data_IF_074844427259
#
_entry.id   IF_074844427259
#
_cell.length_a   1.000
_cell.length_b   1.000
_cell.length_c   1.000
_cell.angle_alpha   90.00
_cell.angle_beta   90.00
_cell.angle_gamma   90.00
#
_symmetry.space_group_name_H-M   'P 1'
#
loop_
_entity.id
_entity.type
_entity.pdbx_description
1 polymer ?
#
# COMPACT_ATOMS: atom_id res chain seq x y z
N UNK A 1 2.28 28.57 48.32
CA UNK A 1 1.55 27.77 47.11
C UNK A 1 1.70 28.51 45.54
N UNK A 2 2.43 28.58 45.11
CA UNK A 2 2.41 29.46 43.55
C UNK A 2 3.86 27.96 43.07
N UNK A 3 4.16 26.99 43.00
CA UNK A 3 5.33 25.99 42.06
C UNK A 3 4.42 24.96 41.98
N UNK A 4 3.71 24.54 42.70
CA UNK A 4 2.52 23.64 42.37
C UNK A 4 1.74 23.52 41.33
N UNK A 5 1.33 25.35 40.80
CA UNK A 5 0.21 24.79 39.75
C UNK A 5 0.86 25.32 38.48
N UNK A 6 2.22 25.30 38.45
CA UNK A 6 3.48 25.66 37.63
C UNK A 6 3.69 24.47 36.90
N UNK A 7 3.90 23.48 37.95
CA UNK A 7 4.12 22.07 36.94
C UNK A 7 3.13 21.53 36.86
N UNK A 8 1.86 21.50 37.43
CA UNK A 8 0.54 21.29 36.50
C UNK A 8 0.31 21.54 35.06
N UNK A 9 0.53 22.59 35.25
CA UNK A 9 -0.02 23.38 33.82
C UNK A 9 1.40 23.39 32.55
N UNK A 10 2.61 22.89 33.21
CA UNK A 10 3.17 22.30 32.18
C UNK A 10 3.69 20.73 31.36
N UNK A 11 2.60 20.28 33.04
CA UNK A 11 2.24 18.69 32.32
C UNK A 11 1.32 18.65 31.52
N UNK A 12 0.44 19.73 31.69
CA UNK A 12 -0.59 19.24 30.47
C UNK A 12 -0.46 19.81 28.88
N UNK A 13 0.55 21.00 28.77
CA UNK A 13 0.77 21.49 27.58
C UNK A 13 1.59 20.18 27.12
N UNK A 14 2.27 19.09 27.25
CA UNK A 14 2.78 18.20 26.74
C UNK A 14 1.88 16.92 26.05
N UNK A 15 0.97 16.86 27.39
CA UNK A 15 0.35 15.84 26.31
C UNK A 15 -1.02 16.30 25.64
N UNK A 16 -0.89 17.74 25.16
CA UNK A 16 -1.99 18.34 24.07
C UNK A 16 -1.36 18.49 23.02
N UNK A 17 0.01 18.15 22.93
CA UNK A 17 1.09 18.22 22.17
C UNK A 17 1.79 16.93 21.23
N UNK A 18 1.13 16.01 22.03
CA UNK A 18 0.78 14.51 21.53
C UNK A 18 -0.35 15.00 20.45
N UNK A 19 -0.12 14.98 18.91
CA UNK A 19 -0.49 15.57 18.22
C UNK A 19 -1.44 13.56 17.94
N UNK A 20 -2.42 13.42 17.82
CA UNK A 20 -3.03 12.66 16.95
C UNK A 20 -2.60 12.69 15.76
N UNK A 21 -1.35 12.12 15.65
CA UNK A 21 -0.74 11.33 14.18
C UNK A 21 -2.39 11.10 13.74
N UNK A 22 -2.72 11.49 12.86
CA UNK A 22 -4.63 10.18 12.50
C UNK A 22 -3.91 9.02 12.32
N UNK A 23 -4.12 8.18 13.05
CA UNK A 23 -4.05 6.17 12.75
C UNK A 23 -4.84 6.29 11.62
N UNK A 24 -4.87 6.87 10.81
CA UNK A 24 -5.91 6.21 9.47
C UNK A 24 -4.86 7.25 7.93
N UNK A 25 -4.17 7.73 8.16
CA UNK A 25 -3.30 7.85 6.60
C UNK A 25 -2.59 7.14 6.77
N UNK A 26 -3.80 5.79 6.00
CA UNK A 26 -3.28 4.56 5.49
C UNK A 26 -2.29 4.85 4.30
N UNK A 27 -1.04 4.71 4.29
CA UNK A 27 0.71 4.75 3.60
C UNK A 27 -0.26 3.97 2.52
N UNK A 28 0.08 4.88 1.56
CA UNK A 28 -0.61 4.67 0.05
C UNK A 28 0.53 3.41 -0.21
N UNK A 29 -0.21 2.52 -1.19
CA UNK A 29 -0.08 1.22 -1.96
C UNK A 29 1.03 1.57 -2.29
N UNK A 30 2.64 1.02 -2.25
CA UNK A 30 4.03 0.83 -3.27
C UNK A 30 3.22 0.24 -4.78
N UNK A 31 4.18 0.37 -6.08
CA UNK A 31 4.00 -0.06 -6.69
C UNK A 31 4.39 -2.10 -6.53
N UNK A 32 3.59 -2.59 -7.15
CA UNK A 32 3.74 -4.05 -7.30
C UNK A 32 3.10 -4.36 -6.11
N UNK A 33 2.35 -3.92 -4.98
CA UNK A 33 1.46 -3.70 -4.39
C UNK A 33 0.37 -4.57 -4.37
N UNK A 34 -0.42 -5.63 -3.86
CA UNK A 34 -1.76 -6.05 -4.11
C UNK A 34 -2.86 -5.29 -3.72
N UNK A 35 -3.54 -4.95 -4.69
CA UNK A 35 -4.35 -3.62 -4.60
C UNK A 35 -6.33 -4.35 -3.94
N UNK A 36 -6.33 -5.96 -4.69
CA UNK A 36 -7.69 -6.29 -4.56
C UNK A 36 -8.75 -5.76 -3.64
N UNK A 37 -7.68 -5.52 -2.46
CA UNK A 37 -8.74 -4.76 -1.17
C UNK A 37 -8.97 -3.46 -1.35
N UNK A 38 -8.28 -2.68 -1.90
CA UNK A 38 -8.07 -1.14 -1.73
C UNK A 38 -7.60 -0.67 -2.68
N UNK A 39 -8.75 -0.27 -4.03
CA UNK A 39 -8.21 0.01 -5.46
C UNK A 39 -7.80 1.21 -5.64
N UNK A 40 -8.38 1.81 -4.31
CA UNK A 40 -8.08 3.32 -4.73
C UNK A 40 -6.85 4.08 -3.78
N UNK A 41 -6.03 2.77 -2.79
CA UNK A 41 -4.95 3.62 -2.42
C UNK A 41 -3.31 3.43 -3.07
N UNK A 42 -3.71 3.16 -3.81
CA UNK A 42 -2.26 3.16 -4.71
C UNK A 42 -1.33 4.62 -4.34
N UNK A 43 -0.36 4.35 -4.42
CA UNK A 43 0.18 6.17 -4.26
C UNK A 43 0.04 6.79 -5.67
N UNK A 44 0.38 7.76 -5.84
CA UNK A 44 -0.34 8.74 -6.83
C UNK A 44 -0.31 8.67 -8.69
N UNK A 45 1.50 8.53 -8.68
CA UNK A 45 1.54 7.82 -9.92
C UNK A 45 1.20 6.88 -10.30
N UNK A 46 0.42 6.04 -9.50
CA UNK A 46 -0.10 4.58 -9.60
C UNK A 46 -1.38 3.77 -9.88
N UNK A 47 -1.98 3.20 -10.81
CA UNK A 47 -3.00 2.32 -10.89
C UNK A 47 -3.38 1.19 -10.51
N UNK A 48 -4.36 0.90 -9.98
CA UNK A 48 -4.56 -0.54 -9.07
C UNK A 48 -5.49 -1.45 -10.73
N UNK A 49 -4.34 -1.99 -11.13
CA UNK A 49 -4.26 -3.13 -12.18
C UNK A 49 -4.62 -4.54 -12.34
N UNK A 50 -5.38 -4.88 -13.47
CA UNK A 50 -6.06 -6.24 -12.66
C UNK A 50 -5.38 -7.24 -14.25
N UNK A 51 -5.28 -8.62 -13.75
CA UNK A 51 -4.65 -9.60 -14.96
C UNK A 51 -5.52 -10.39 -14.74
N UNK A 52 -5.87 -11.20 -15.77
CA UNK A 52 -6.48 -12.44 -15.57
C UNK A 52 -5.70 -13.54 -15.33
N UNK A 53 -5.82 -14.44 -14.74
CA UNK A 53 -4.74 -15.98 -14.62
C UNK A 53 -5.83 -17.12 -15.07
N UNK A 54 -4.78 -17.87 -16.34
CA UNK A 54 -5.09 -18.92 -17.10
C UNK A 54 -3.99 -19.72 -16.58
N UNK A 55 -4.64 -21.24 -16.21
CA UNK A 55 -3.98 -22.89 -16.41
C UNK A 55 -4.36 -23.28 -17.14
N UNK A 56 -3.52 -23.44 -18.10
CA UNK A 56 -4.39 -24.96 -18.97
C UNK A 56 -5.46 -24.32 -19.89
N UNK A 57 -5.57 -23.12 -20.22
CA UNK A 57 -6.52 -22.43 -20.60
C UNK A 57 -7.82 -22.40 -19.93
N UNK A 58 -7.91 -22.29 -18.64
CA UNK A 58 -8.73 -22.31 -17.89
C UNK A 58 -8.43 -21.39 -16.87
N UNK A 59 -10.01 -20.12 -16.94
CA UNK A 59 -9.19 -19.52 -15.89
C UNK A 59 -9.14 -19.77 -14.66
N UNK A 60 -8.21 -19.24 -13.56
CA UNK A 60 -8.08 -19.84 -12.63
C UNK A 60 -8.16 -18.59 -11.39
N UNK A 61 -7.90 -17.14 -11.87
CA UNK A 61 -8.34 -16.34 -10.69
C UNK A 61 -8.04 -14.93 -11.40
N UNK A 62 -7.43 -14.15 -10.56
CA UNK A 62 -7.41 -12.44 -10.83
C UNK A 62 -6.49 -12.31 -9.74
N UNK A 63 -5.06 -11.46 -10.28
CA UNK A 63 -4.09 -10.56 -9.68
C UNK A 63 -4.60 -9.20 -9.81
N UNK A 64 -4.26 -8.19 -8.94
CA UNK A 64 -4.29 -6.78 -9.23
C UNK A 64 -3.08 -5.78 -8.48
N UNK A 65 -2.70 -5.19 -9.06
CA UNK A 65 -1.27 -4.83 -8.30
C UNK A 65 -1.07 -3.38 -8.64
N UNK A 66 -0.70 -1.99 -7.93
CA UNK A 66 -0.49 -0.77 -7.98
C UNK A 66 0.66 -1.06 -9.36
N UNK A 67 0.16 -0.33 -10.63
CA UNK A 67 1.43 -0.19 -11.42
C UNK A 67 1.41 1.25 -11.86
N UNK A 68 2.29 1.46 -12.33
CA UNK A 68 3.05 2.75 -13.04
C UNK A 68 1.50 2.94 -14.59
N UNK A 69 1.19 4.39 -13.99
CA UNK A 69 -0.31 4.91 -15.18
C UNK A 69 0.48 5.27 -16.39
N UNK A 70 -0.51 5.01 -17.26
CA UNK A 70 0.36 5.04 -18.85
C UNK A 70 1.30 3.97 -19.51
N UNK A 71 1.90 2.94 -18.14
CA UNK A 71 2.57 1.73 -19.12
C UNK A 71 1.90 0.47 -19.58
N UNK A 72 2.22 0.22 -20.81
CA UNK A 72 1.80 -1.19 -20.67
C UNK A 72 2.73 -2.00 -20.69
N UNK A 73 2.89 -2.58 -19.94
CA UNK A 73 3.54 -4.11 -19.53
C UNK A 73 2.51 -5.29 -20.42
N UNK A 74 4.25 -6.19 -21.16
CA UNK A 74 3.76 -7.22 -22.03
C UNK A 74 4.41 -8.10 -20.92
N UNK A 75 3.96 -9.37 -21.53
CA UNK A 75 4.32 -10.50 -21.22
C UNK A 75 5.76 -10.93 -21.24
N UNK A 76 6.43 -10.73 -20.04
CA UNK A 76 7.67 -11.27 -20.33
C UNK A 76 7.80 -12.63 -19.54
N UNK A 77 8.93 -13.41 -20.30
CA UNK A 77 9.10 -14.70 -19.47
C UNK A 77 9.58 -14.74 -18.18
N UNK A 78 8.34 -15.51 -17.54
CA UNK A 78 9.07 -15.23 -16.13
C UNK A 78 9.96 -16.03 -15.82
N UNK A 79 11.11 -15.69 -14.92
CA UNK A 79 12.58 -16.65 -15.19
C UNK A 79 11.92 -17.76 -14.07
N UNK A 80 11.30 -18.23 -13.49
CA UNK A 80 10.62 -19.44 -13.16
C UNK A 80 10.43 -20.31 -14.05
N UNK A 81 9.81 -19.85 -15.44
CA UNK A 81 9.54 -20.67 -16.04
C UNK A 81 10.42 -21.24 -17.30
N UNK A 82 11.71 -21.01 -17.22
CA UNK A 82 13.21 -21.33 -17.66
C UNK A 82 13.69 -22.84 -17.29
N UNK A 83 13.03 -23.31 -15.50
CA UNK A 83 13.52 -24.34 -15.29
C UNK A 83 13.13 -25.84 -15.40
N UNK A 84 11.56 -25.58 -16.08
CA UNK A 84 11.68 -27.01 -17.06
C UNK A 84 10.97 -26.46 -17.86
N UNK A 85 12.35 -26.59 -18.89
CA UNK A 85 12.25 -27.57 -20.40
C UNK A 85 13.01 -28.54 -20.60
N UNK A 86 13.17 -29.44 -20.18
CA UNK A 86 14.23 -30.80 -20.40
C UNK A 86 13.16 -32.07 -20.40
#
# INVERSE_FOLDING_TARGET
MKIIIFTGLVLFAVVSLIDAAPQNERACLPEYEECVKAPGNCCSNLSCDCYIRYKNKVQIGRNCFCLEKGVVYKRGICPHEMAHSD
#
